data_IF_454805946969
#
_entry.id   IF_454805946969
#
_cell.length_a   1.000
_cell.length_b   1.000
_cell.length_c   1.000
_cell.angle_alpha   90.00
_cell.angle_beta   90.00
_cell.angle_gamma   90.00
#
_symmetry.space_group_name_H-M   'P 1'
#
loop_
_entity.id
_entity.type
_entity.pdbx_description
1 polymer ?
#
# COMPACT_ATOMS: atom_id res chain seq x y z
N UNK A 1 12.37 -4.90 6.98
CA UNK A 1 12.56 -5.11 8.57
C UNK A 1 11.75 -3.72 9.18
N UNK A 2 10.69 -3.88 9.90
CA UNK A 2 9.61 -3.62 10.11
C UNK A 2 10.72 -2.28 11.59
N UNK A 3 11.04 -1.23 11.69
CA UNK A 3 11.15 -0.53 12.72
C UNK A 3 10.63 1.41 12.15
N UNK A 4 10.11 1.83 12.16
CA UNK A 4 10.53 3.16 12.79
C UNK A 4 9.52 2.87 14.19
N UNK A 5 10.34 3.28 15.24
CA UNK A 5 10.05 2.72 16.85
C UNK A 5 8.71 3.73 17.47
N UNK A 6 8.79 5.06 16.89
CA UNK A 6 8.29 6.14 17.34
C UNK A 6 6.45 6.41 16.50
N UNK A 7 6.19 5.63 15.90
CA UNK A 7 4.79 5.50 15.37
C UNK A 7 3.36 3.94 15.61
N UNK A 8 2.67 4.99 15.89
CA UNK A 8 1.87 3.61 15.97
C UNK A 8 1.46 2.92 14.53
N UNK A 9 1.55 1.65 15.11
CA UNK A 9 0.91 1.04 13.01
C UNK A 9 0.22 0.06 13.82
N UNK A 10 -1.04 0.04 13.19
CA UNK A 10 -1.95 -1.07 12.54
C UNK A 10 -2.06 -2.14 12.10
N UNK A 11 -1.64 -3.01 11.51
CA UNK A 11 -1.53 -4.13 10.47
C UNK A 11 -3.16 -5.22 10.82
N UNK A 12 -3.44 -5.50 9.53
CA UNK A 12 -4.60 -5.75 9.03
C UNK A 12 -4.38 -6.72 8.04
N UNK A 13 -4.28 -8.54 8.06
CA UNK A 13 -3.70 -9.30 6.98
C UNK A 13 -4.57 -9.74 5.84
N UNK A 14 -4.95 -9.49 4.45
CA UNK A 14 -6.08 -10.10 4.02
C UNK A 14 -5.59 -10.82 2.70
N UNK A 15 -5.66 -12.32 2.63
CA UNK A 15 -4.74 -13.11 1.89
C UNK A 15 -3.87 -13.36 2.09
N UNK A 16 -2.98 -12.85 0.97
CA UNK A 16 -1.51 -12.99 1.02
C UNK A 16 -1.00 -11.16 1.39
N UNK A 17 -1.84 -10.17 1.13
CA UNK A 17 -1.22 -8.67 1.86
C UNK A 17 -1.41 -8.58 3.22
N UNK A 18 -0.53 -7.65 3.18
CA UNK A 18 -0.28 -6.91 4.69
C UNK A 18 -0.58 -5.46 4.67
N UNK A 19 -1.82 -5.02 5.32
CA UNK A 19 -1.96 -3.43 5.03
C UNK A 19 -1.97 -2.90 6.53
N UNK A 20 -0.90 -1.58 6.65
CA UNK A 20 -0.18 -1.32 7.45
C UNK A 20 -1.20 0.40 7.66
N UNK A 21 -1.89 0.61 8.72
CA UNK A 21 -2.23 1.87 8.84
C UNK A 21 -0.99 2.88 9.88
N UNK A 22 -0.57 4.06 8.83
CA UNK A 22 -0.01 4.98 10.06
C UNK A 22 -0.77 6.17 9.98
N UNK A 23 0.01 7.31 10.73
CA UNK A 23 -0.68 8.66 11.34
C UNK A 23 0.21 9.47 10.93
N UNK A 24 0.36 10.59 10.04
CA UNK A 24 1.64 11.51 9.75
C UNK A 24 1.18 12.94 10.17
N UNK A 25 2.00 13.27 11.00
CA UNK A 25 1.53 14.99 11.42
C UNK A 25 0.92 16.11 9.91
N UNK A 26 -0.32 16.80 10.02
CA UNK A 26 -0.33 17.79 8.80
C UNK A 26 -0.60 19.15 8.99
N UNK A 27 0.17 20.32 8.96
CA UNK A 27 -0.04 21.42 9.90
C UNK A 27 0.41 21.40 11.03
N UNK A 28 -0.30 22.30 11.81
CA UNK A 28 -0.01 22.23 13.56
C UNK A 28 -0.90 21.41 14.11
N UNK A 29 -2.00 21.53 13.35
CA UNK A 29 -3.71 20.80 14.32
C UNK A 29 -4.01 19.50 13.99
N UNK A 30 -3.26 18.80 12.33
CA UNK A 30 -4.40 17.66 12.04
C UNK A 30 -2.99 16.24 11.49
N UNK A 31 -3.40 15.57 11.00
CA UNK A 31 -2.75 14.31 10.53
C UNK A 31 -3.02 14.09 9.17
N UNK A 32 -2.73 13.21 8.52
CA UNK A 32 -3.08 12.11 7.75
C UNK A 32 -3.12 11.35 7.59
N UNK A 33 -3.89 10.44 7.77
CA UNK A 33 -4.12 8.60 8.11
C UNK A 33 -3.44 7.80 6.32
N UNK A 34 -2.60 7.41 6.70
CA UNK A 34 -2.44 6.64 5.19
C UNK A 34 -2.39 5.25 5.55
N UNK A 35 -3.08 4.59 4.61
CA UNK A 35 -3.58 2.90 4.74
C UNK A 35 -2.42 2.78 3.63
N UNK A 36 -1.59 1.45 3.74
CA UNK A 36 -0.47 1.01 3.12
C UNK A 36 -0.23 -0.56 3.08
N UNK A 37 -0.01 -1.22 1.63
CA UNK A 37 0.53 -2.09 1.49
C UNK A 37 1.57 -2.53 0.76
N UNK A 38 2.52 -3.25 1.08
CA UNK A 38 3.24 -3.86 0.32
C UNK A 38 2.40 -5.29 -1.12
N UNK A 39 3.27 -4.77 -2.04
CA UNK A 39 2.54 -5.73 -2.92
C UNK A 39 3.87 -6.49 -3.56
N UNK A 40 5.00 -6.05 -4.16
CA UNK A 40 5.64 -6.91 -5.00
C UNK A 40 6.95 -6.02 -4.34
N UNK A 41 7.70 -6.93 -3.54
CA UNK A 41 9.17 -6.64 -3.98
C UNK A 41 10.06 -7.20 -4.75
N UNK A 42 11.29 -6.67 -4.77
CA UNK A 42 12.19 -7.36 -6.07
C UNK A 42 11.97 -7.50 -7.54
N UNK A 43 10.78 -6.70 -8.01
CA UNK A 43 9.86 -7.14 -9.15
C UNK A 43 11.51 -6.39 -10.42
N UNK A 44 11.28 -6.45 -11.64
CA UNK A 44 12.12 -5.97 -12.37
C UNK A 44 11.09 -4.44 -12.71
N UNK A 45 11.95 -3.55 -12.34
CA UNK A 45 11.10 -1.63 -12.68
C UNK A 45 11.62 -1.74 -13.88
N UNK A 46 10.61 -2.57 -15.24
CA UNK A 46 10.87 -2.18 -16.51
C UNK A 46 9.70 -0.59 -16.72
N UNK A 47 10.02 0.04 -18.16
CA UNK A 47 9.10 1.01 -18.79
C UNK A 47 8.14 0.45 -18.60
N UNK A 48 7.87 -0.69 -19.01
CA UNK A 48 6.35 -1.84 -19.01
C UNK A 48 5.82 -1.63 -17.59
N UNK A 49 6.37 -2.24 -16.76
CA UNK A 49 5.81 -1.99 -15.48
C UNK A 49 5.55 -0.61 -14.97
N UNK A 50 6.12 0.41 -15.24
CA UNK A 50 5.98 1.36 -14.58
C UNK A 50 5.10 2.11 -15.52
N UNK A 51 5.27 1.96 -16.49
CA UNK A 51 3.53 2.21 -17.48
C UNK A 51 2.21 1.41 -16.79
N UNK A 52 2.02 0.22 -16.74
CA UNK A 52 0.75 -0.22 -16.38
C UNK A 52 0.49 -0.30 -14.64
N UNK A 53 1.27 0.34 -14.18
CA UNK A 53 1.51 1.04 -12.57
C UNK A 53 0.29 2.11 -12.65
N UNK A 54 1.07 3.61 -14.11
CA UNK A 54 -0.01 4.47 -13.46
C UNK A 54 -0.97 4.32 -14.77
N UNK A 55 -1.47 3.16 -15.88
CA UNK A 55 -2.39 3.32 -16.51
C UNK A 55 -3.44 2.89 -15.57
N UNK A 56 -3.28 1.65 -14.56
CA UNK A 56 -4.20 1.38 -13.32
C UNK A 56 -4.62 2.03 -12.52
N UNK A 57 -3.62 2.72 -11.99
CA UNK A 57 -4.15 4.33 -11.21
C UNK A 57 -4.75 4.78 -11.91
N UNK A 58 -4.58 5.42 -13.09
CA UNK A 58 -6.30 6.12 -13.85
C UNK A 58 -7.43 5.56 -13.67
N UNK A 59 -7.68 4.16 -13.32
CA UNK A 59 -8.68 3.48 -12.84
C UNK A 59 -9.64 3.41 -11.37
N UNK A 60 -8.23 4.00 -10.99
CA UNK A 60 -8.00 3.64 -9.40
C UNK A 60 -9.52 4.67 -8.66
N UNK A 61 -10.49 3.73 -8.24
CA UNK A 61 -11.25 4.57 -7.23
C UNK A 61 -10.65 5.33 -6.01
N UNK A 62 -10.18 4.41 -4.99
CA UNK A 62 -9.32 4.62 -3.77
C UNK A 62 -7.96 3.99 -3.78
N UNK A 63 -6.76 4.99 -3.39
CA UNK A 63 -5.31 4.87 -3.37
C UNK A 63 -4.71 4.73 -4.83
N UNK A 64 -3.45 4.64 -4.75
CA UNK A 64 -2.55 4.50 -5.85
C UNK A 64 -1.02 3.83 -5.74
N UNK A 65 -0.79 3.37 -6.73
CA UNK A 65 0.64 2.36 -6.63
C UNK A 65 1.42 3.11 -6.77
N UNK A 66 2.51 3.19 -6.12
CA UNK A 66 4.15 4.14 -5.69
C UNK A 66 4.97 3.27 -5.74
N UNK A 67 6.21 3.52 -5.57
CA UNK A 67 7.81 2.59 -5.80
C UNK A 67 8.59 3.52 -4.31
N UNK A 68 8.63 3.24 -3.34
CA UNK A 68 9.32 3.21 -2.18
C UNK A 68 10.54 3.23 -2.46
N UNK A 69 11.52 3.75 -1.43
CA UNK A 69 12.61 4.16 -1.48
C UNK A 69 13.83 2.95 -1.70
N UNK A 70 13.26 1.66 -1.61
CA UNK A 70 13.98 0.17 -1.20
C UNK A 70 13.79 -0.13 -2.80
N UNK A 71 12.86 0.23 -3.71
CA UNK A 71 12.47 0.15 -4.87
C UNK A 71 10.97 -0.98 -5.14
N UNK A 72 10.32 -1.39 -3.70
CA UNK A 72 9.20 -2.01 -3.16
C UNK A 72 7.69 -1.52 -4.37
N UNK A 73 7.13 -1.63 -5.07
CA UNK A 73 5.88 -1.58 -5.24
C UNK A 73 5.30 -1.52 -3.82
N UNK A 74 4.34 -0.62 -3.86
CA UNK A 74 3.39 0.02 -2.90
C UNK A 74 2.09 0.25 -3.17
N UNK A 75 0.62 -0.03 -3.07
CA UNK A 75 -0.18 0.65 -2.78
C UNK A 75 -0.81 0.95 -1.65
N UNK A 76 -1.15 2.70 -1.82
CA UNK A 76 -1.74 3.56 -0.02
C UNK A 76 -2.90 4.35 -1.00
N UNK A 77 -3.57 4.34 0.50
CA UNK A 77 -4.93 5.76 0.21
C UNK A 77 -4.59 6.43 1.93
N UNK A 78 -4.73 7.75 1.52
CA UNK A 78 -4.90 8.86 2.69
C UNK A 78 -5.67 9.61 2.73
N UNK A 79 -6.06 9.75 3.94
CA UNK A 79 -7.50 10.07 4.73
C UNK A 79 -6.85 11.73 5.67
N UNK A 80 -7.42 12.78 5.34
CA UNK A 80 -7.28 14.34 6.02
C UNK A 80 -8.25 13.12 7.54
N UNK A 81 -6.91 13.68 8.90
CA UNK A 81 -7.66 12.86 10.06
C UNK A 81 -8.74 13.87 10.92
N UNK A 82 -8.79 15.13 10.72
CA UNK A 82 -9.62 15.56 11.56
C UNK A 82 -11.35 15.78 10.56
N UNK A 83 -11.45 14.87 9.66
CA UNK A 83 -12.62 14.67 9.20
C UNK A 83 -12.53 12.62 9.01
N UNK A 84 -11.64 12.21 9.09
CA UNK A 84 -11.77 10.97 9.40
C UNK A 84 -12.78 10.12 10.51
N UNK A 85 -13.93 8.96 9.98
CA UNK A 85 -14.50 7.93 10.64
C UNK A 85 -14.24 6.67 10.58
N UNK A 86 -14.62 6.03 11.23
CA UNK A 86 -14.76 4.74 11.33
C UNK A 86 -14.65 3.86 9.89
N UNK A 87 -15.63 4.42 9.39
CA UNK A 87 -16.08 3.52 8.02
C UNK A 87 -15.47 4.04 7.09
N UNK A 88 -15.09 5.60 7.07
CA UNK A 88 -13.68 5.69 6.11
C UNK A 88 -12.34 4.87 6.04
N UNK A 89 -12.15 4.90 7.23
CA UNK A 89 -10.85 4.18 7.81
C UNK A 89 -11.39 2.89 7.32
N UNK A 90 -12.20 2.01 7.80
CA UNK A 90 -12.03 0.58 7.35
C UNK A 90 -12.82 0.44 6.33
N UNK A 91 -13.06 1.37 5.30
CA UNK A 91 -13.13 1.11 3.65
C UNK A 91 -11.50 1.64 3.29
N UNK A 92 -11.39 2.59 3.64
CA UNK A 92 -9.29 2.35 3.04
C UNK A 92 -8.60 1.34 3.53
N UNK A 93 -8.92 0.69 4.81
CA UNK A 93 -7.85 -0.36 4.80
C UNK A 93 -8.42 -2.02 3.83
N UNK A 94 -10.00 -2.07 3.79
CA UNK A 94 -10.14 -2.93 3.13
C UNK A 94 -9.87 -3.28 1.46
N UNK A 95 -10.37 -1.77 0.69
CA UNK A 95 -9.71 -1.33 -0.60
C UNK A 95 -8.21 -1.60 -0.48
N UNK A 96 -7.02 -0.98 0.44
CA UNK A 96 -5.33 -1.04 0.30
C UNK A 96 -5.58 -2.62 0.40
N UNK A 97 -6.18 -3.70 1.53
CA UNK A 97 -5.72 -4.65 1.14
C UNK A 97 -5.75 -5.35 0.11
N UNK A 98 -7.56 -5.73 -0.14
CA UNK A 98 -7.48 -6.21 -1.34
C UNK A 98 -7.07 -6.33 -2.84
N UNK A 99 -6.85 -4.59 -3.04
CA UNK A 99 -6.06 -3.97 -4.13
C UNK A 99 -4.74 -5.09 -4.25
N UNK A 100 -4.12 -4.87 -2.99
CA UNK A 100 -2.67 -5.58 -2.65
C UNK A 100 -2.77 -6.91 -3.36
N UNK A 101 -3.40 -7.70 -2.38
CA UNK A 101 -3.71 -9.00 -2.52
C UNK A 101 -4.20 -9.63 -4.35
N UNK A 102 -4.90 -8.87 -5.02
CA UNK A 102 -5.22 -8.84 -6.47
C UNK A 102 -3.54 -8.72 -7.47
N UNK A 103 -3.22 -8.10 -6.91
CA UNK A 103 -2.22 -7.01 -8.14
C UNK A 103 -0.62 -8.02 -8.04
N UNK A 104 -0.55 -8.50 -6.79
CA UNK A 104 0.54 -9.09 -6.17
C UNK A 104 1.13 -10.27 -7.21
N UNK A 105 0.14 -11.17 -7.43
CA UNK A 105 0.16 -12.32 -8.30
C UNK A 105 0.52 -12.09 -9.61
N UNK A 106 -0.58 -11.01 -10.32
CA UNK A 106 -0.79 -10.57 -11.51
C UNK A 106 0.62 -9.63 -11.54
N UNK A 107 1.57 -9.17 -11.05
CA UNK A 107 2.50 -8.45 -10.90
C UNK A 107 3.92 -9.35 -10.45
N UNK A 108 4.08 -10.56 -10.03
CA UNK A 108 4.70 -11.53 -10.02
C UNK A 108 4.90 -12.24 -11.35
N UNK A 109 3.85 -12.34 -11.69
CA UNK A 109 3.27 -13.47 -12.81
C UNK A 109 4.35 -12.94 -14.09
N UNK A 110 4.44 -11.66 -14.30
CA UNK A 110 4.70 -10.75 -15.16
C UNK A 110 6.41 -10.11 -15.37
N UNK A 111 6.56 -9.81 -13.97
CA UNK A 111 7.78 -9.16 -14.14
C UNK A 111 8.38 -9.69 -12.37
N UNK A 112 7.87 -10.77 -12.16
CA UNK A 112 8.52 -11.62 -10.94
C UNK A 112 8.66 -10.50 -9.58
N UNK A 113 9.62 -10.82 -9.00
CA UNK A 113 9.91 -10.53 -7.28
C UNK A 113 8.86 -11.57 -6.21
N UNK A 114 8.87 -11.05 -5.24
CA UNK A 114 8.25 -11.62 -4.03
C UNK A 114 6.88 -10.97 -3.48
N UNK A 115 5.66 -11.86 -3.07
CA UNK A 115 4.87 -10.83 -2.33
C UNK A 115 5.19 -10.51 -0.82
N UNK A 116 4.34 -9.91 -0.25
CA UNK A 116 4.38 -9.71 0.93
C UNK A 116 4.54 -10.87 1.97
N UNK A 117 3.74 -12.12 1.63
CA UNK A 117 3.98 -13.11 2.07
C UNK A 117 5.05 -14.07 2.35
N UNK A 118 5.32 -14.15 0.99
CA UNK A 118 6.79 -14.72 1.13
C UNK A 118 8.32 -14.45 1.37
N UNK A 119 8.05 -13.18 1.86
CA UNK A 119 9.34 -12.31 2.87
C UNK A 119 8.65 -13.14 4.11
N UNK A 120 8.31 -13.41 4.44
CA UNK A 120 7.56 -13.44 6.36
C UNK A 120 8.20 -15.35 5.98
N UNK A 121 8.74 -15.86 5.46
CA UNK A 121 9.21 -17.18 5.47
C UNK A 121 10.15 -17.22 5.86
#
# INVERSE_FOLDING_TARGET
>A
VLRKPDRPILGVMHGSAFAQVGIFPWGTDDAIITTRAYVVTGAELSLDLMRFLLEENAGMHFGGFGIDDDGDIIFEHSIVGSTCDQKELEASVIAVARTADDYDDRIVERWGGERALDQVR
#
